data_IF_915368292837
#
_entry.id   IF_915368292837
#
_cell.length_a   1.000
_cell.length_b   1.000
_cell.length_c   1.000
_cell.angle_alpha   90.00
_cell.angle_beta   90.00
_cell.angle_gamma   90.00
#
_symmetry.space_group_name_H-M   'P 1'
#
loop_
_entity.id
_entity.type
_entity.pdbx_description
1 polymer ?
#
# COMPACT_ATOMS: atom_id res chain seq x y z
N UNK A 1 8.40 -3.81 9.60
CA UNK A 1 8.61 -3.62 7.65
C UNK A 1 8.37 -2.69 6.77
N UNK A 2 9.42 -2.34 6.13
CA UNK A 2 8.97 -0.93 5.41
C UNK A 2 9.94 -1.38 3.73
N UNK A 3 9.83 -0.17 2.96
CA UNK A 3 10.67 -0.54 1.84
C UNK A 3 12.38 -0.61 2.02
N UNK A 4 12.80 -1.36 1.23
CA UNK A 4 14.60 -1.60 1.20
C UNK A 4 15.26 -0.15 1.38
N UNK A 5 14.79 0.72 0.91
CA UNK A 5 14.85 2.62 0.89
C UNK A 5 15.60 2.48 2.01
N UNK A 6 14.61 1.98 3.21
CA UNK A 6 14.79 2.46 4.52
C UNK A 6 15.35 2.23 5.83
N UNK A 7 15.82 0.93 4.88
CA UNK A 7 16.30 0.45 6.18
C UNK A 7 17.47 0.73 7.21
N UNK A 8 18.49 1.37 6.51
CA UNK A 8 19.46 2.06 7.40
C UNK A 8 18.54 3.51 8.12
N UNK A 9 17.95 4.13 7.73
CA UNK A 9 17.60 5.07 7.94
C UNK A 9 16.78 4.57 9.53
N UNK A 10 16.05 3.73 9.28
CA UNK A 10 15.18 2.81 10.54
C UNK A 10 16.08 2.27 11.28
N UNK A 11 16.90 1.59 11.21
CA UNK A 11 17.82 0.66 12.50
C UNK A 11 18.53 2.19 13.02
N UNK A 12 19.50 3.06 12.33
CA UNK A 12 20.23 3.93 13.20
C UNK A 12 19.34 4.88 13.76
N UNK A 13 18.08 5.35 13.13
CA UNK A 13 17.06 6.72 13.88
C UNK A 13 16.54 6.10 14.95
N UNK A 14 15.78 4.87 14.18
CA UNK A 14 14.57 4.58 14.95
C UNK A 14 15.39 3.11 15.94
N UNK A 15 16.24 2.83 16.03
CA UNK A 15 17.24 2.11 16.82
C UNK A 15 16.20 0.83 16.83
N UNK A 16 15.27 0.02 15.66
CA UNK A 16 14.85 -0.99 15.33
C UNK A 16 14.81 -1.85 14.81
N UNK A 17 14.29 -3.42 14.25
CA UNK A 17 15.06 -3.96 13.84
C UNK A 17 14.35 -4.22 12.32
N UNK A 18 14.78 -4.38 10.84
CA UNK A 18 14.65 -3.66 9.73
C UNK A 18 14.04 -5.43 9.15
N UNK A 19 13.41 -5.98 8.54
CA UNK A 19 13.01 -7.09 7.78
C UNK A 19 14.16 -6.66 6.49
N UNK A 20 14.43 -6.08 5.71
CA UNK A 20 14.89 -5.29 4.41
C UNK A 20 15.60 -4.20 4.40
N UNK A 21 16.88 -3.80 4.30
CA UNK A 21 18.09 -2.97 3.88
C UNK A 21 18.19 -2.56 2.37
N UNK A 22 19.16 -1.64 2.40
CA UNK A 22 19.72 -0.73 1.67
C UNK A 22 21.00 -1.67 0.97
N UNK A 23 21.27 -2.62 1.63
CA UNK A 23 22.53 -3.45 0.98
C UNK A 23 21.84 -4.72 -0.15
N UNK A 24 20.34 -4.69 0.09
CA UNK A 24 20.00 -5.48 -1.09
C UNK A 24 20.51 -6.43 -1.42
N UNK A 25 21.46 -7.57 -0.42
CA UNK A 25 22.17 -8.68 -0.74
C UNK A 25 21.15 -9.85 -1.25
N UNK A 26 19.54 -10.08 -0.38
CA UNK A 26 18.59 -10.97 -0.62
C UNK A 26 17.51 -10.54 -1.54
N UNK A 27 17.90 -10.72 -2.43
CA UNK A 27 16.53 -10.08 -3.48
C UNK A 27 15.14 -10.89 -3.07
N UNK A 28 14.98 -12.17 -2.84
CA UNK A 28 13.82 -13.11 -2.44
C UNK A 28 13.24 -12.92 -1.13
N UNK A 29 14.02 -12.22 -0.17
CA UNK A 29 13.44 -11.31 0.61
C UNK A 29 13.01 -9.70 0.35
N UNK A 30 13.62 -9.82 -0.38
CA UNK A 30 12.80 -8.12 -0.29
C UNK A 30 11.35 -8.53 -2.03
N UNK A 31 11.48 -9.49 -2.49
CA UNK A 31 10.38 -9.62 -3.11
C UNK A 31 9.70 -10.56 -2.45
N UNK A 32 9.58 -11.26 -1.05
CA UNK A 32 8.35 -11.21 0.03
C UNK A 32 7.81 -9.75 0.72
N UNK A 33 8.51 -8.93 0.79
CA UNK A 33 8.28 -7.53 1.05
C UNK A 33 7.25 -6.37 -0.12
N UNK A 34 7.99 -7.20 -1.22
CA UNK A 34 7.10 -6.52 -2.35
C UNK A 34 5.93 -7.11 -2.54
N UNK A 35 5.37 -8.55 -2.16
CA UNK A 35 4.62 -9.89 -2.82
C UNK A 35 3.31 -8.80 -1.45
N UNK A 36 4.10 -8.58 -0.24
CA UNK A 36 3.04 -8.35 0.54
C UNK A 36 2.54 -6.95 0.97
N UNK A 37 3.69 -6.07 -0.16
CA UNK A 37 2.86 -4.22 0.05
C UNK A 37 1.60 -5.01 -1.35
N UNK A 38 2.39 -5.49 -2.16
CA UNK A 38 1.39 -5.28 -3.39
C UNK A 38 0.13 -6.61 -3.23
N UNK A 39 -0.04 -7.28 -2.14
CA UNK A 39 -0.93 -8.63 -1.98
C UNK A 39 -2.24 -7.50 -1.36
N UNK A 40 -3.42 -8.21 -1.87
CA UNK A 40 -4.44 -7.87 -0.97
C UNK A 40 -4.19 -8.11 0.89
N UNK A 41 -4.89 -7.50 2.04
CA UNK A 41 -4.85 -7.66 3.46
C UNK A 41 -4.59 -9.17 3.80
N UNK A 42 -5.15 -10.01 3.35
CA UNK A 42 -5.69 -11.07 4.02
C UNK A 42 -4.17 -12.21 3.63
N UNK A 43 -3.65 -12.23 2.28
CA UNK A 43 -2.46 -12.74 1.60
C UNK A 43 -1.30 -12.00 2.13
N UNK A 44 -1.34 -10.56 2.72
CA UNK A 44 -0.68 -9.87 3.10
C UNK A 44 0.09 -10.23 5.04
N UNK A 45 -1.33 -10.25 4.98
CA UNK A 45 -1.59 -10.53 6.73
C UNK A 45 -0.74 -12.01 6.99
N UNK A 46 -1.08 -13.01 6.50
CA UNK A 46 -0.50 -14.26 6.18
C UNK A 46 1.32 -14.38 5.86
N UNK A 47 1.59 -13.36 5.30
CA UNK A 47 2.97 -13.12 4.92
C UNK A 47 3.78 -12.39 6.21
N UNK A 48 3.05 -11.21 6.73
CA UNK A 48 3.33 -10.22 7.94
C UNK A 48 3.98 -11.30 9.16
N UNK A 49 2.62 -12.46 9.04
CA UNK A 49 2.95 -13.44 10.16
C UNK A 49 4.05 -14.00 9.97
N UNK A 50 4.33 -14.68 8.96
CA UNK A 50 4.96 -15.97 8.57
C UNK A 50 6.62 -15.32 9.05
N UNK A 51 6.88 -13.66 8.56
CA UNK A 51 7.90 -12.97 8.97
C UNK A 51 8.34 -12.24 10.40
N UNK A 52 7.06 -12.25 11.07
CA UNK A 52 7.01 -11.65 12.79
C UNK A 52 7.17 -10.46 12.84
N UNK A 53 6.18 -9.52 12.22
CA UNK A 53 5.74 -8.70 11.80
C UNK A 53 5.02 -7.51 12.71
N UNK A 54 5.73 -6.61 13.68
CA UNK A 54 4.55 -5.98 14.54
C UNK A 54 4.41 -4.55 14.25
N UNK A 55 5.06 -3.78 13.29
CA UNK A 55 4.97 -2.75 12.77
C UNK A 55 5.31 -2.39 11.14
N UNK A 56 4.21 -1.82 10.36
CA UNK A 56 4.44 -1.37 8.61
C UNK A 56 4.75 0.17 8.81
N UNK A 57 5.79 0.56 8.15
CA UNK A 57 6.27 1.96 7.48
C UNK A 57 5.90 2.23 6.44
N UNK A 58 5.13 3.34 5.55
CA UNK A 58 4.83 3.18 4.42
C UNK A 58 5.30 4.97 4.57
N UNK A 59 5.22 6.00 3.13
CA UNK A 59 5.73 6.68 3.45
C UNK A 59 4.68 7.52 2.33
N UNK A 60 4.18 8.49 2.80
CA UNK A 60 2.85 8.97 1.88
C UNK A 60 3.21 10.25 1.77
N UNK A 61 3.33 10.73 0.34
CA UNK A 61 3.55 12.10 0.07
C UNK A 61 2.12 12.91 -0.52
N UNK A 62 1.26 12.61 -0.23
CA UNK A 62 -0.30 12.65 -1.16
C UNK A 62 -0.43 14.45 -0.65
N UNK A 63 -0.39 14.73 0.50
CA UNK A 63 -0.81 16.04 1.19
C UNK A 63 -0.08 17.22 0.86
N UNK A 64 1.10 16.88 0.67
CA UNK A 64 2.41 18.10 0.14
C UNK A 64 2.91 17.88 -1.34
N UNK A 65 2.37 16.84 -2.07
CA UNK A 65 2.85 16.60 -3.69
C UNK A 65 4.39 15.79 -3.01
N UNK A 66 4.88 15.43 -2.17
CA UNK A 66 6.28 14.83 -2.09
C UNK A 66 6.19 13.49 -3.19
N UNK A 67 7.08 13.71 -4.31
CA UNK A 67 7.49 12.48 -5.29
C UNK A 67 8.26 11.54 -5.16
N UNK A 68 9.12 11.31 -4.07
CA UNK A 68 9.23 10.41 -3.55
C UNK A 68 8.68 8.92 -2.88
N UNK A 69 7.40 9.51 -2.40
CA UNK A 69 6.19 8.38 -1.86
C UNK A 69 6.80 6.69 -2.05
N UNK A 70 5.91 6.24 -1.45
CA UNK A 70 5.91 4.55 -1.72
C UNK A 70 5.16 4.26 -2.88
N UNK A 71 3.91 5.54 -3.21
CA UNK A 71 3.23 5.23 -4.42
C UNK A 71 3.37 4.97 -5.76
N UNK A 72 4.52 5.87 -5.73
CA UNK A 72 5.18 6.01 -7.18
C UNK A 72 6.37 4.91 -7.29
N UNK A 73 6.64 4.52 -5.95
CA UNK A 73 7.81 3.06 -6.23
C UNK A 73 6.94 1.78 -6.04
N UNK A 74 5.85 1.85 -5.92
CA UNK A 74 5.27 1.00 -5.86
C UNK A 74 5.44 0.15 -7.09
N UNK A 75 5.14 -0.15 -8.63
CA UNK A 75 5.63 -0.52 -9.59
C UNK A 75 6.99 -1.54 -9.39
N UNK A 76 7.94 -0.55 -9.20
CA UNK A 76 9.36 -1.57 -8.67
C UNK A 76 9.32 -2.25 -7.63
N UNK A 77 8.10 -2.50 -6.99
CA UNK A 77 8.02 -3.98 -5.38
C UNK A 77 7.02 -4.54 -6.37
N UNK A 78 6.15 -4.50 -7.32
CA UNK A 78 5.32 -5.46 -8.45
C UNK A 78 6.45 -6.25 -8.83
N UNK A 79 7.36 -5.79 -9.82
CA UNK A 79 8.07 -5.97 -10.85
C UNK A 79 9.09 -7.27 -9.73
N UNK A 80 9.79 -6.70 -8.49
CA UNK A 80 10.24 -7.45 -8.02
C UNK A 80 9.84 -8.66 -7.25
N UNK A 81 8.24 -8.65 -7.06
CA UNK A 81 7.76 -9.41 -6.53
C UNK A 81 7.37 -10.26 -7.70
N UNK A 82 6.90 -10.14 -8.55
CA UNK A 82 6.76 -10.80 -9.64
C UNK A 82 7.70 -11.63 -10.32
N UNK A 83 9.47 -11.13 -10.15
CA UNK A 83 10.39 -12.21 -10.73
C UNK A 83 10.05 -13.26 -9.77
N UNK A 84 10.37 -13.25 -8.76
CA UNK A 84 10.56 -14.44 -7.85
C UNK A 84 9.00 -15.45 -7.25
N UNK A 85 7.78 -14.46 -7.57
CA UNK A 85 6.22 -14.92 -7.31
C UNK A 85 5.21 -15.06 -8.15
N UNK A 86 5.74 -15.30 -9.67
CA UNK A 86 4.96 -14.98 -11.17
C UNK A 86 3.57 -15.54 -11.04
N UNK A 87 3.34 -16.67 -9.77
CA UNK A 87 1.96 -16.98 -10.02
C UNK A 87 1.12 -15.97 -9.16
N UNK A 88 1.60 -15.30 -8.13
CA UNK A 88 0.93 -14.69 -7.04
C UNK A 88 0.70 -13.11 -7.46
N UNK A 89 1.71 -12.58 -8.06
CA UNK A 89 1.47 -10.97 -8.58
C UNK A 89 2.31 -10.88 -9.68
N UNK A 90 1.48 -10.01 -10.69
CA UNK A 90 1.60 -9.99 -12.13
C UNK A 90 1.75 -8.50 -12.25
N UNK A 91 2.19 -7.70 -13.20
CA UNK A 91 2.59 -6.07 -13.08
C UNK A 91 1.51 -6.24 -14.03
N UNK A 92 1.26 -6.57 -14.76
CA UNK A 92 -0.13 -5.97 -16.01
C UNK A 92 -1.32 -6.22 -15.08
N UNK A 93 -1.88 -6.66 -13.70
CA UNK A 93 -2.75 -6.54 -13.26
C UNK A 93 -2.99 -5.32 -12.28
N UNK A 94 -2.14 -4.47 -12.28
CA UNK A 94 -1.65 -3.23 -11.79
C UNK A 94 -2.52 -2.09 -12.59
N UNK A 95 -2.27 -2.11 -14.33
CA UNK A 95 -2.40 -1.26 -14.87
C UNK A 95 -4.62 -1.59 -15.14
N UNK A 96 -4.37 -0.19 -15.99
CA UNK A 96 -5.64 0.08 -16.13
C UNK A 96 -5.87 -0.58 -17.63
N UNK A 97 -7.33 -1.14 -18.37
CA UNK A 97 -7.34 -1.65 -19.64
C UNK A 97 -6.27 -0.47 -20.69
N UNK A 98 -5.68 0.54 -20.63
CA UNK A 98 -5.66 0.98 -21.61
C UNK A 98 -4.38 0.89 -21.22
N UNK A 99 -3.33 0.25 -20.48
CA UNK A 99 -2.00 0.28 -20.24
C UNK A 99 -1.35 1.49 -18.99
N UNK A 100 -2.38 1.75 -18.30
CA UNK A 100 -1.94 3.36 -17.52
C UNK A 100 -2.16 3.00 -16.09
N UNK A 101 -0.98 3.55 -15.63
CA UNK A 101 -1.16 3.30 -14.01
C UNK A 101 -1.87 4.30 -13.17
N UNK A 102 -3.02 4.09 -13.01
CA UNK A 102 -3.89 5.40 -12.26
C UNK A 102 -4.22 4.48 -10.80
N UNK A 103 -4.60 5.80 -9.80
CA UNK A 103 -4.77 5.79 -8.50
C UNK A 103 -5.84 6.50 -8.23
N UNK A 104 -6.43 6.73 -9.26
CA UNK A 104 -8.08 7.63 -9.08
C UNK A 104 -9.32 6.22 -9.86
N UNK A 105 -9.97 6.92 -9.83
CA UNK A 105 -11.48 5.77 -9.87
C UNK A 105 -11.51 4.54 -11.23
N UNK A 106 -10.83 4.96 -12.24
CA UNK A 106 -10.32 4.15 -13.13
C UNK A 106 -8.68 3.40 -12.50
N UNK A 107 -8.46 3.25 -11.73
CA UNK A 107 -7.48 2.73 -10.85
C UNK A 107 -8.25 0.66 -11.17
N UNK A 108 -6.72 0.43 -11.54
CA UNK A 108 -7.10 -1.09 -11.40
C UNK A 108 -7.75 -1.91 -10.06
N UNK A 109 -8.88 -2.91 -9.98
CA UNK A 109 -9.05 -3.28 -9.10
C UNK A 109 -7.97 -4.23 -8.06
N UNK A 110 -7.22 -4.47 -8.61
CA UNK A 110 -5.89 -5.19 -8.02
C UNK A 110 -5.60 -3.99 -6.83
N UNK A 111 -5.32 -2.87 -7.48
CA UNK A 111 -3.94 -1.49 -6.88
C UNK A 111 -4.93 -1.05 -6.04
N UNK A 112 -6.37 -1.28 -6.32
CA UNK A 112 -7.39 -0.25 -4.97
C UNK A 112 -7.42 -1.44 -4.05
N UNK A 113 -7.29 -2.51 -4.22
CA UNK A 113 -7.30 -3.55 -3.32
C UNK A 113 -6.38 -4.56 -2.06
N UNK A 114 -4.86 -3.47 -3.01
CA UNK A 114 -3.63 -3.82 -2.08
C UNK A 114 -3.62 -3.12 -0.93
N UNK A 115 -2.55 -4.29 -0.30
CA UNK A 115 -2.61 -3.47 1.04
C UNK A 115 -1.53 -2.00 1.25
N UNK A 116 -0.88 -1.80 -0.15
CA UNK A 116 -0.21 -0.56 0.08
C UNK A 116 -1.19 0.89 -0.35
N UNK A 117 -2.10 0.77 -1.09
CA UNK A 117 -3.23 1.62 -1.29
C UNK A 117 -3.75 1.88 -0.16
N UNK A 118 -4.49 0.64 0.54
CA UNK A 118 -5.09 0.93 1.47
C UNK A 118 -4.85 1.49 2.58
N UNK A 119 -3.76 1.18 2.92
CA UNK A 119 -2.66 1.81 4.26
C UNK A 119 -2.30 3.50 4.03
N UNK A 120 -1.66 3.52 2.13
CA UNK A 120 -1.22 4.81 2.33
C UNK A 120 -2.59 5.90 2.07
N UNK A 121 -3.77 5.41 1.68
CA UNK A 121 -4.39 6.21 1.35
C UNK A 121 -6.26 6.36 2.86
N UNK A 122 -5.69 5.68 3.48
CA UNK A 122 -6.94 5.60 4.82
C UNK A 122 -6.96 6.54 5.35
N UNK A 123 -8.51 6.70 5.09
CA UNK A 123 -9.10 8.38 5.52
C UNK A 123 -8.34 9.47 4.74
N UNK A 124 -7.89 9.66 3.53
CA UNK A 124 -7.43 10.27 3.16
C UNK A 124 -8.65 11.19 2.53
N UNK A 125 -9.89 10.63 2.17
CA UNK A 125 -10.98 11.15 1.32
C UNK A 125 -11.33 11.67 2.44
N UNK A 126 -11.62 11.86 3.75
CA UNK A 126 -11.92 12.65 5.08
C UNK A 126 -10.95 13.95 5.04
N UNK A 127 -9.98 14.34 4.54
CA UNK A 127 -9.09 15.23 4.91
C UNK A 127 -9.91 16.51 4.36
N UNK A 128 -10.12 17.72 4.68
CA UNK A 128 -10.96 18.87 4.27
C UNK A 128 -9.40 19.77 4.24
N UNK A 129 -8.85 19.50 3.68
CA UNK A 129 -7.66 20.56 3.66
C UNK A 129 -7.63 21.70 2.37
N UNK A 130 -7.55 23.27 3.30
CA UNK A 130 -8.39 24.17 2.04
C UNK A 130 -7.92 24.33 0.30
N UNK A 131 -8.12 24.70 -0.40
CA UNK A 131 -7.56 24.58 -1.88
C UNK A 131 -7.27 22.89 -2.29
N UNK A 132 -7.69 22.47 -2.34
CA UNK A 132 -7.67 21.26 -3.80
C UNK A 132 -7.34 22.32 -4.64
N UNK A 133 -5.58 22.72 -5.10
CA UNK A 133 -4.85 22.89 -6.03
C UNK A 133 -5.53 21.50 -7.15
N UNK A 134 -6.26 21.98 -7.92
CA UNK A 134 -6.78 21.10 -9.04
C UNK A 134 -5.73 20.84 -10.22
N UNK A 135 -4.64 20.21 -10.02
CA UNK A 135 -3.87 20.16 -10.93
C UNK A 135 -2.50 19.05 -9.99
N UNK A 136 -2.40 19.07 -8.87
CA UNK A 136 -1.02 18.01 -8.43
C UNK A 136 -0.95 16.43 -8.37
N UNK A 137 -2.19 16.26 -8.79
CA UNK A 137 -2.50 14.42 -8.71
C UNK A 137 -2.89 14.33 -10.84
N UNK A 138 -1.42 13.96 -11.39
CA UNK A 138 -2.54 14.07 -12.57
C UNK A 138 -3.56 12.75 -13.24
N UNK A 139 -3.87 12.16 -11.74
CA UNK A 139 -4.87 11.23 -11.89
C UNK A 139 -6.08 11.68 -10.40
N UNK A 140 -7.08 12.13 -10.87
CA UNK A 140 -8.21 12.76 -10.21
C UNK A 140 -9.00 11.81 -9.22
N UNK A 141 -8.47 11.43 -8.20
CA UNK A 141 -8.92 10.84 -7.07
C UNK A 141 -10.18 10.71 -6.95
N UNK A 142 -11.02 10.53 -7.09
CA UNK A 142 -12.87 10.82 -6.79
C UNK A 142 -13.02 8.90 -5.89
N UNK A 143 -12.86 9.54 -4.51
CA UNK A 143 -13.36 8.07 -3.57
C UNK A 143 -14.67 8.40 -3.37
N UNK A 144 -15.72 6.94 -3.82
CA UNK A 144 -17.19 7.15 -3.28
C UNK A 144 -16.95 6.88 -1.47
N UNK A 145 -17.52 7.63 -1.56
CA UNK A 145 -17.74 7.39 0.08
C UNK A 145 -18.47 6.09 0.64
N UNK A 146 -17.90 5.40 1.24
CA UNK A 146 -17.84 4.00 1.69
C UNK A 146 -19.13 3.58 2.67
N UNK A 147 -19.74 2.94 2.57
CA UNK A 147 -21.38 3.11 3.13
C UNK A 147 -20.82 2.24 4.68
N UNK A 148 -21.65 3.26 5.36
CA UNK A 148 -21.35 3.01 7.17
C UNK A 148 -22.03 1.63 7.20
N UNK A 149 -21.25 0.47 7.54
CA UNK A 149 -22.08 -0.81 8.59
C UNK A 149 -22.64 -0.34 9.69
N UNK A 150 -23.90 -0.66 9.26
CA UNK A 150 -24.95 -0.59 10.27
C UNK A 150 -24.48 -1.65 11.55
N UNK A 151 -23.91 -1.44 12.88
CA UNK A 151 -24.25 -2.07 14.18
C UNK A 151 -25.69 -2.90 14.47
N UNK A 152 -25.97 -4.15 13.98
CA UNK A 152 -27.10 -5.19 14.87
C UNK A 152 -27.08 -5.00 15.94
N UNK A 153 -27.95 -3.83 16.59
CA UNK A 153 -28.53 -3.80 18.16
C UNK A 153 -29.29 -4.83 18.16
N UNK A 154 -28.63 -5.68 19.19
CA UNK A 154 -29.82 -7.04 19.48
C UNK A 154 -30.12 -6.52 20.79
N UNK A 155 -31.84 -6.12 20.11
CA UNK A 155 -32.68 -5.97 21.23
C UNK A 155 -32.88 -7.25 22.17
N UNK A 156 -32.32 -7.27 23.47
CA UNK A 156 -32.83 -8.61 24.34
C UNK A 156 -34.34 -8.13 24.82
N UNK A 157 -35.29 -8.36 24.68
CA UNK A 157 -36.85 -8.48 24.98
C UNK A 157 -36.73 -9.42 25.46
N UNK A 158 -36.96 -10.31 27.09
CA UNK A 158 -38.04 -11.00 27.35
C UNK A 158 -38.01 -10.62 28.62
N UNK A 159 -39.46 -10.40 29.03
CA UNK A 159 -40.41 -10.79 29.95
C UNK A 159 -39.82 -10.60 31.89
#
# INVERSE_FOLDING_TARGET
MSWWDYGYQIAGMANRTTLVDNNTWNNSHIALVGKAMASNESAAYDIMRLLDVDYVLIIFGGVIGYSGDDINKFLWMVRIAEGEHPRDVRESDFFTPQGEFRVDKAASPALLNSLMYKMSYYRFGEMQGSRRKRGFIKNKLVLKKGRRLKRKQKRTRLD
#
